data_IF_391346680231
#
_entry.id   IF_391346680231
#
_cell.length_a   1.000
_cell.length_b   1.000
_cell.length_c   1.000
_cell.angle_alpha   90.00
_cell.angle_beta   90.00
_cell.angle_gamma   90.00
#
_symmetry.space_group_name_H-M   'P 1'
#
loop_
_entity.id
_entity.type
_entity.pdbx_description
1 polymer ?
#
# COMPACT_ATOMS: atom_id res chain seq x y z
N UNK A 1 -13.64 11.65 2.30
CA UNK A 1 -13.54 10.12 1.58
C UNK A 1 -14.32 8.92 2.40
N UNK A 2 -14.58 8.38 1.31
CA UNK A 2 -15.44 7.00 1.75
C UNK A 2 -14.95 6.00 1.69
N UNK A 3 -14.97 4.85 2.22
CA UNK A 3 -14.62 3.03 2.54
C UNK A 3 -14.20 2.79 1.08
N UNK A 4 -14.81 2.65 0.32
CA UNK A 4 -14.51 2.36 -1.09
C UNK A 4 -13.25 2.94 -1.81
N UNK A 5 -13.34 4.08 -1.63
CA UNK A 5 -11.91 4.68 -2.17
C UNK A 5 -11.03 4.68 -1.01
N UNK A 6 -10.69 4.71 0.45
CA UNK A 6 -9.60 4.19 1.19
C UNK A 6 -9.48 3.02 0.87
N UNK A 7 -9.99 1.68 0.74
CA UNK A 7 -9.72 0.39 0.25
C UNK A 7 -8.83 0.18 -0.84
N UNK A 8 -9.03 1.05 -1.81
CA UNK A 8 -8.65 0.71 -3.41
C UNK A 8 -7.23 1.27 -3.03
N UNK A 9 -6.88 2.65 -2.73
CA UNK A 9 -6.37 3.37 -1.84
C UNK A 9 -4.85 2.86 -1.61
N UNK A 10 -5.31 1.86 -0.55
CA UNK A 10 -4.44 1.41 0.38
C UNK A 10 -3.91 -0.18 -0.33
N UNK A 11 -4.92 -0.62 -1.37
CA UNK A 11 -4.27 -2.13 -2.41
C UNK A 11 -3.49 -1.74 -3.39
N UNK A 12 -3.58 -0.38 -3.88
CA UNK A 12 -2.21 0.03 -4.46
C UNK A 12 -1.41 0.37 -4.04
N UNK A 13 -1.06 1.14 -2.62
CA UNK A 13 0.15 1.03 -2.01
C UNK A 13 1.06 -0.01 -1.54
N UNK A 14 -0.17 -1.05 -1.04
CA UNK A 14 0.03 -2.30 -0.36
C UNK A 14 1.38 -2.53 -1.58
N UNK A 15 0.67 -3.11 -2.92
CA UNK A 15 1.00 -3.73 -4.15
C UNK A 15 2.42 -2.96 -4.48
N UNK A 16 2.26 -1.84 -4.40
CA UNK A 16 3.35 -1.06 -4.62
C UNK A 16 4.63 -0.93 -3.84
N UNK A 17 4.05 -1.05 -2.50
CA UNK A 17 4.82 -1.29 -1.35
C UNK A 17 6.05 -2.48 -1.58
N UNK A 18 5.28 -3.27 -1.71
CA UNK A 18 5.83 -4.86 -1.96
C UNK A 18 6.55 -5.11 -3.33
N UNK A 19 6.34 -4.62 -4.42
CA UNK A 19 7.24 -4.27 -5.39
C UNK A 19 8.28 -4.05 -5.11
N UNK A 20 8.37 -2.90 -4.04
CA UNK A 20 9.61 -2.33 -4.03
C UNK A 20 10.32 -3.01 -2.62
N UNK A 21 9.87 -4.03 -1.71
CA UNK A 21 10.51 -4.89 -1.16
C UNK A 21 11.09 -6.02 -1.93
N UNK A 22 10.34 -6.54 -2.74
CA UNK A 22 11.16 -7.14 -3.88
C UNK A 22 12.29 -6.66 -4.28
N UNK A 23 12.55 -5.42 -4.48
CA UNK A 23 13.45 -5.01 -5.61
C UNK A 23 14.29 -4.31 -4.75
N UNK A 24 14.35 -4.45 -2.82
CA UNK A 24 15.43 -3.91 -1.90
C UNK A 24 15.06 -4.76 -0.65
N UNK A 25 16.06 -6.14 -0.88
CA UNK A 25 15.45 -7.08 -0.04
C UNK A 25 16.04 -6.24 1.77
N UNK A 26 17.45 -5.90 1.71
CA UNK A 26 17.82 -5.36 2.76
C UNK A 26 16.98 -4.39 3.08
N UNK A 27 15.47 -3.85 2.93
CA UNK A 27 14.75 -3.09 3.73
C UNK A 27 13.70 -3.94 4.00
N UNK A 28 13.15 -4.59 3.42
CA UNK A 28 12.57 -6.17 4.00
C UNK A 28 13.02 -6.71 5.02
N UNK A 29 14.45 -6.94 5.13
CA UNK A 29 15.02 -7.45 6.26
C UNK A 29 15.11 -6.93 7.67
N UNK A 30 14.54 -5.69 7.49
CA UNK A 30 14.25 -4.62 8.83
C UNK A 30 13.07 -4.77 8.74
N UNK A 31 12.35 -5.14 8.62
CA UNK A 31 10.73 -5.40 9.18
C UNK A 31 10.57 -6.36 9.88
N UNK A 32 9.91 -6.47 11.09
CA UNK A 32 10.57 -7.81 11.86
C UNK A 32 9.15 -8.12 12.00
N UNK A 33 9.04 -9.63 11.91
CA UNK A 33 8.10 -10.99 11.79
C UNK A 33 6.91 -10.54 12.53
N UNK A 34 5.76 -10.53 11.67
CA UNK A 34 4.25 -10.45 11.93
C UNK A 34 3.94 -8.65 12.39
N UNK A 35 5.16 -8.19 11.71
CA UNK A 35 4.69 -6.91 12.00
C UNK A 35 3.38 -6.10 11.69
N UNK A 36 2.82 -5.18 12.47
CA UNK A 36 1.53 -4.26 11.57
C UNK A 36 2.51 -3.50 10.79
N UNK A 37 2.19 -3.23 9.03
CA UNK A 37 2.91 -2.14 8.54
C UNK A 37 2.28 -1.33 8.39
N UNK A 38 2.09 0.20 8.79
CA UNK A 38 1.27 1.64 7.98
C UNK A 38 1.58 2.11 7.56
N UNK A 39 1.05 2.36 6.14
CA UNK A 39 1.56 3.32 4.99
C UNK A 39 0.89 4.47 5.25
N UNK A 40 1.80 5.52 5.23
CA UNK A 40 1.66 6.87 5.13
C UNK A 40 1.60 7.41 4.11
N UNK A 41 1.18 8.05 3.19
CA UNK A 41 1.33 9.13 2.22
C UNK A 41 0.88 10.23 2.44
N UNK A 42 2.37 10.94 2.39
CA UNK A 42 2.49 12.22 2.39
C UNK A 42 1.71 13.42 1.88
N UNK A 43 0.91 13.16 0.89
CA UNK A 43 0.18 13.78 0.07
C UNK A 43 -1.36 13.43 0.23
N UNK A 44 -1.49 12.57 1.04
CA UNK A 44 -3.07 12.54 1.08
C UNK A 44 -3.26 12.31 3.07
N UNK A 45 -3.20 13.40 3.66
CA UNK A 45 -3.37 13.46 4.62
C UNK A 45 -4.31 12.92 5.54
N UNK A 46 -6.24 12.76 4.62
CA UNK A 46 -7.06 12.08 5.40
C UNK A 46 -6.48 10.40 5.40
N UNK A 47 -5.99 9.60 4.51
CA UNK A 47 -5.88 8.55 4.31
C UNK A 47 -4.47 8.27 5.55
N UNK A 48 -4.05 9.05 6.04
CA UNK A 48 -2.86 9.02 7.02
C UNK A 48 -3.92 8.87 8.34
N UNK A 49 -4.77 9.66 8.34
CA UNK A 49 -5.56 9.70 9.35
C UNK A 49 -6.38 8.07 9.99
N UNK A 50 -6.86 7.81 8.56
CA UNK A 50 -7.31 6.80 8.86
C UNK A 50 -6.36 5.45 8.95
N UNK A 51 -5.47 5.22 7.98
CA UNK A 51 -5.19 3.88 8.13
C UNK A 51 -4.32 3.91 9.66
N UNK A 52 -3.86 5.40 10.51
CA UNK A 52 -3.08 5.50 11.90
C UNK A 52 -4.56 4.89 13.07
N UNK A 53 -5.84 5.23 12.73
CA UNK A 53 -6.88 4.91 13.30
C UNK A 53 -7.30 3.09 13.21
N UNK A 54 -6.66 3.11 11.72
CA UNK A 54 -6.78 1.31 11.82
C UNK A 54 -5.97 0.46 12.24
N UNK A 55 -5.06 1.23 12.15
CA UNK A 55 -3.87 0.36 13.27
C UNK A 55 -3.75 0.38 14.75
N UNK A 56 -4.67 1.28 15.04
CA UNK A 56 -4.87 1.47 16.72
C UNK A 56 -5.88 -0.02 16.97
N UNK A 57 -6.79 0.11 16.42
CA UNK A 57 -8.08 -0.95 16.28
C UNK A 57 -7.72 -2.25 15.75
N UNK A 58 -6.46 -2.33 14.87
CA UNK A 58 -6.36 -3.99 14.71
C UNK A 58 -4.76 -4.30 15.06
N UNK A 59 -4.22 -3.40 15.54
CA UNK A 59 -3.00 -4.04 16.46
C UNK A 59 -3.13 -4.61 17.08
N UNK A 60 -2.27 -6.06 17.38
CA UNK A 60 -2.56 -7.31 18.53
C UNK A 60 -1.44 -6.33 19.57
N UNK A 61 -1.41 -7.10 20.92
CA UNK A 61 -0.44 -7.18 22.07
C UNK A 61 0.35 -7.22 21.95
N UNK A 62 1.56 -6.17 22.14
CA UNK A 62 3.03 -6.82 21.91
C UNK A 62 3.68 -6.68 19.94
N UNK A 63 2.66 -6.54 19.62
CA UNK A 63 2.79 -6.41 17.78
C UNK A 63 3.59 -5.67 17.74
N UNK A 64 4.66 -5.57 16.81
CA UNK A 64 5.44 -4.14 16.43
C UNK A 64 4.92 -3.57 15.66
N UNK A 65 5.20 -2.37 15.54
CA UNK A 65 4.19 -1.71 14.21
C UNK A 65 5.59 -0.39 13.52
N UNK A 66 5.37 -0.77 11.95
CA UNK A 66 6.34 -0.31 11.29
C UNK A 66 5.52 0.68 10.49
N UNK A 67 6.08 2.21 10.36
CA UNK A 67 5.39 3.51 9.98
C UNK A 67 5.92 3.15 8.50
N UNK A 68 5.17 3.80 7.61
CA UNK A 68 6.19 3.43 6.15
C UNK A 68 5.69 4.71 5.51
N UNK A 69 6.53 5.66 6.00
CA UNK A 69 6.13 7.29 5.19
C UNK A 69 7.03 7.40 3.62
N UNK A 70 5.97 7.21 2.96
CA UNK A 70 6.01 8.04 1.31
C UNK A 70 5.49 9.49 1.13
N UNK A 71 6.29 9.98 0.06
CA UNK A 71 6.13 11.42 -0.18
C UNK A 71 4.84 11.41 -1.18
N UNK A 72 5.08 10.39 -2.30
CA UNK A 72 3.99 10.03 -3.36
C UNK A 72 4.33 9.13 -4.18
N UNK A 73 3.19 8.45 -4.80
CA UNK A 73 3.27 7.89 -5.95
C UNK A 73 3.69 8.16 -7.13
N UNK A 74 4.51 7.69 -7.87
CA UNK A 74 4.97 7.91 -8.90
C UNK A 74 3.44 8.18 -10.08
N UNK A 75 3.69 8.76 -10.94
CA UNK A 75 2.65 8.05 -11.95
C UNK A 75 2.75 6.95 -12.63
N UNK A 76 1.31 6.35 -12.56
CA UNK A 76 1.77 4.63 -13.53
C UNK A 76 2.30 4.62 -14.83
N UNK A 77 3.40 3.92 -14.82
CA UNK A 77 3.49 3.78 -16.46
C UNK A 77 2.25 2.56 -16.77
N UNK A 78 2.53 3.76 -19.06
CA UNK A 78 1.45 3.49 -19.66
C UNK A 78 1.42 1.88 -19.31
N UNK A 79 0.35 0.97 -19.78
CA UNK A 79 0.10 -0.31 -20.54
C UNK A 79 1.04 -0.74 -21.36
N UNK A 80 1.61 -2.13 -21.24
CA UNK A 80 2.10 -2.38 -21.97
C UNK A 80 1.35 -2.92 -23.29
N UNK A 81 0.36 -3.36 -23.18
CA UNK A 81 -0.14 -3.75 -24.49
C UNK A 81 -0.26 -3.46 -25.55
N UNK A 82 -0.16 -3.97 -26.61
CA UNK A 82 -0.03 -3.14 -28.11
C UNK A 82 -1.58 -3.99 -28.45
N UNK A 83 -2.23 -2.36 -29.06
CA UNK A 83 -3.72 -3.09 -29.73
C UNK A 83 -4.30 -4.14 -29.15
N UNK A 84 -4.56 -4.40 -28.11
CA UNK A 84 -5.77 -5.35 -27.94
C UNK A 84 -7.12 -5.73 -28.20
N UNK A 85 -7.35 -6.82 -28.56
CA UNK A 85 -8.70 -6.76 -29.03
C UNK A 85 -9.25 -8.25 -27.96
N UNK A 86 -10.17 -7.64 -27.91
CA UNK A 86 -11.03 -8.23 -26.79
C UNK A 86 -12.42 -9.14 -27.60
N UNK A 87 -12.32 -10.40 -27.41
CA UNK A 87 -13.38 -11.07 -28.03
C UNK A 87 -14.44 -11.83 -26.61
N UNK A 88 -15.93 -11.95 -26.72
CA UNK A 88 -16.71 -12.12 -25.92
C UNK A 88 -17.22 -13.50 -26.36
N UNK A 89 -17.19 -14.89 -25.81
CA UNK A 89 -17.46 -15.48 -26.07
C UNK A 89 -18.99 -15.91 -24.82
N UNK A 90 -20.06 -16.18 -25.29
CA UNK A 90 -21.29 -16.27 -24.87
C UNK A 90 -21.31 -17.80 -24.82
#
# INVERSE_FOLDING_TARGET
>A
MNRRNSIYKNIVLNTEFNKYLAEHPQVADRIPDNALVVILPDDDPALCRKNLALARRHRERNQAVVYVRIKKLAPPLKPRLVQPSLNVAV
#
